data_IF_336624733962
#
_entry.id   IF_336624733962
#
_cell.length_a   1.000
_cell.length_b   1.000
_cell.length_c   1.000
_cell.angle_alpha   90.00
_cell.angle_beta   90.00
_cell.angle_gamma   90.00
#
_symmetry.space_group_name_H-M   'P 1'
#
loop_
_entity.id
_entity.type
_entity.pdbx_description
1 polymer ?
#
# COMPACT_ATOMS: atom_id res chain seq x y z
N UNK A 1 20.72 -11.43 14.03
CA UNK A 1 21.25 -10.79 13.08
C UNK A 1 22.70 -10.31 12.99
N UNK A 2 23.09 -10.85 13.35
CA UNK A 2 24.78 -9.80 13.09
C UNK A 2 25.76 -10.37 12.17
N UNK A 3 25.36 -11.68 11.76
CA UNK A 3 26.07 -12.35 10.32
C UNK A 3 25.91 -12.02 9.21
N UNK A 4 24.10 -11.41 8.20
CA UNK A 4 24.26 -10.87 7.70
C UNK A 4 24.19 -9.75 7.72
N UNK A 5 24.97 -8.79 8.22
CA UNK A 5 25.20 -7.67 8.64
C UNK A 5 26.96 -7.61 7.75
N UNK A 6 27.49 -8.24 8.46
CA UNK A 6 29.02 -8.39 8.19
C UNK A 6 29.10 -8.88 6.72
N UNK A 7 28.65 -9.82 6.32
CA UNK A 7 28.52 -10.43 5.08
C UNK A 7 27.97 -9.18 4.24
N UNK A 8 27.20 -8.57 4.47
CA UNK A 8 26.75 -7.45 3.55
C UNK A 8 27.73 -6.31 3.39
N UNK A 9 28.46 -5.52 5.00
CA UNK A 9 29.83 -4.90 4.64
C UNK A 9 30.87 -5.88 4.32
N UNK A 10 30.75 -7.13 4.11
CA UNK A 10 32.35 -7.56 3.79
C UNK A 10 32.28 -7.81 2.56
N UNK A 11 31.25 -7.66 1.73
CA UNK A 11 30.73 -8.01 0.32
C UNK A 11 30.80 -6.43 -0.33
N UNK A 12 29.99 -5.57 0.08
CA UNK A 12 30.05 -4.07 -0.30
C UNK A 12 31.51 -3.47 -0.41
N UNK A 13 32.04 -4.31 0.66
CA UNK A 13 33.85 -3.99 0.34
C UNK A 13 34.72 -4.49 -0.98
N UNK A 14 34.58 -5.56 -0.70
CA UNK A 14 35.30 -6.40 -2.04
C UNK A 14 34.47 -5.80 -3.32
N UNK A 15 33.24 -5.73 -3.50
CA UNK A 15 32.95 -4.91 -4.34
C UNK A 15 33.54 -3.92 -5.10
N UNK A 16 33.95 -2.69 -3.82
CA UNK A 16 34.48 -1.25 -4.43
C UNK A 16 35.98 -1.69 -4.56
N UNK A 17 36.44 -2.89 -4.40
CA UNK A 17 37.98 -2.91 -4.84
C UNK A 17 37.75 -3.83 -6.24
N UNK A 18 36.57 -4.01 -6.93
CA UNK A 18 36.73 -4.29 -8.61
C UNK A 18 36.54 -2.66 -9.09
N UNK A 19 37.69 -2.19 -9.69
CA UNK A 19 37.77 -0.90 -10.10
C UNK A 19 37.17 -1.15 -11.75
N UNK A 20 36.29 -1.77 -12.25
CA UNK A 20 35.27 -2.25 -13.19
C UNK A 20 33.49 -1.76 -12.58
N UNK A 21 33.25 -2.39 -11.20
CA UNK A 21 32.41 -2.27 -10.42
C UNK A 21 32.12 -1.01 -9.82
N UNK A 22 33.33 -0.08 -8.89
CA UNK A 22 33.09 1.06 -8.20
C UNK A 22 31.89 1.68 -8.96
N UNK A 23 32.22 2.48 -10.39
CA UNK A 23 31.43 3.20 -10.95
C UNK A 23 29.57 2.89 -10.54
N UNK A 24 29.56 1.44 -10.65
CA UNK A 24 28.14 0.93 -11.08
C UNK A 24 27.80 1.06 -9.02
N UNK A 25 28.84 0.93 -8.15
CA UNK A 25 28.02 0.70 -6.73
C UNK A 25 27.78 2.06 -6.46
N UNK A 26 28.96 3.21 -7.01
CA UNK A 26 28.03 4.34 -6.68
C UNK A 26 27.36 5.14 -7.07
N UNK A 27 26.97 4.49 -8.74
CA UNK A 27 25.90 4.74 -9.10
C UNK A 27 24.61 3.92 -8.60
N UNK A 28 24.43 2.99 -7.92
CA UNK A 28 23.25 2.24 -7.21
C UNK A 28 23.20 2.98 -5.85
N UNK A 29 24.52 3.31 -5.03
CA UNK A 29 23.97 4.33 -3.88
C UNK A 29 23.52 5.63 -4.18
N UNK A 30 23.85 6.42 -5.14
CA UNK A 30 22.94 7.35 -6.27
C UNK A 30 21.55 7.29 -5.94
N UNK A 31 21.18 6.38 -6.65
CA UNK A 31 20.00 5.83 -7.19
C UNK A 31 18.98 5.25 -5.55
N UNK A 32 19.45 4.56 -4.67
CA UNK A 32 18.97 3.60 -3.16
C UNK A 32 18.82 5.20 -2.26
N UNK A 33 19.48 6.25 -2.65
CA UNK A 33 19.34 7.65 -1.95
C UNK A 33 18.40 8.23 -2.42
N UNK A 34 18.30 8.38 -3.49
CA UNK A 34 16.59 8.86 -4.23
C UNK A 34 15.92 8.57 -4.27
N UNK A 35 16.00 6.53 -4.17
CA UNK A 35 14.80 5.59 -3.73
C UNK A 35 14.21 5.94 -2.39
N UNK A 36 15.17 6.30 -1.41
CA UNK A 36 14.81 6.48 0.30
C UNK A 36 13.92 7.75 0.27
N UNK A 37 14.01 9.30 -0.98
CA UNK A 37 13.39 10.30 -0.63
C UNK A 37 11.78 9.74 -0.88
N UNK A 38 11.70 8.96 -2.45
CA UNK A 38 10.65 8.80 -2.66
C UNK A 38 9.55 7.82 -1.85
N UNK A 39 10.65 6.72 -1.11
CA UNK A 39 10.02 5.80 -0.05
C UNK A 39 9.30 6.66 0.94
N UNK A 40 9.38 7.93 1.31
CA UNK A 40 9.04 8.10 2.62
C UNK A 40 7.84 9.33 2.40
N UNK A 41 7.96 10.02 0.98
CA UNK A 41 6.75 10.17 0.53
C UNK A 41 5.25 9.32 0.52
N UNK A 42 6.05 7.85 -0.17
CA UNK A 42 4.79 7.03 -0.59
C UNK A 42 4.56 6.51 1.11
N UNK A 43 5.19 6.49 2.06
CA UNK A 43 4.83 6.12 3.00
C UNK A 43 3.78 6.89 3.69
N UNK A 44 4.07 8.13 3.30
CA UNK A 44 2.98 9.14 4.14
C UNK A 44 1.88 9.06 3.41
N UNK A 45 2.19 8.59 2.43
CA UNK A 45 0.24 8.72 1.20
C UNK A 45 0.19 7.26 2.11
N UNK A 46 0.63 6.52 2.22
CA UNK A 46 -0.39 4.78 2.50
C UNK A 46 -0.64 4.96 3.90
N UNK A 47 -0.21 5.53 4.51
CA UNK A 47 -0.58 6.35 6.32
C UNK A 47 -2.07 6.70 6.24
N UNK A 48 -2.20 8.01 4.91
CA UNK A 48 -3.10 8.80 5.13
C UNK A 48 -3.99 8.37 4.32
N UNK A 49 -4.27 7.56 3.53
CA UNK A 49 -5.33 6.65 2.88
C UNK A 49 -5.95 5.34 3.77
N UNK A 50 -4.75 4.85 4.72
CA UNK A 50 -5.02 3.84 5.33
C UNK A 50 -5.94 4.54 6.41
N UNK A 51 -5.67 5.96 6.98
CA UNK A 51 -6.67 6.47 8.12
C UNK A 51 -7.89 6.70 7.80
N UNK A 52 -7.71 7.47 6.03
CA UNK A 52 -8.81 7.88 5.56
C UNK A 52 -9.71 6.18 5.22
N UNK A 53 -9.44 5.27 4.89
CA UNK A 53 -9.84 3.95 4.94
C UNK A 53 -10.80 3.37 6.10
N UNK A 54 -9.52 3.37 7.11
CA UNK A 54 -9.95 2.75 8.29
C UNK A 54 -11.11 4.01 9.13
N UNK A 55 -11.19 5.35 9.08
CA UNK A 55 -12.77 5.79 9.22
C UNK A 55 -13.78 6.16 8.62
N UNK A 56 -13.49 5.89 7.03
CA UNK A 56 -14.76 5.53 6.30
C UNK A 56 -15.76 4.27 6.74
N UNK A 57 -14.54 2.72 7.29
CA UNK A 57 -15.30 1.48 7.51
C UNK A 57 -15.99 1.58 9.48
N UNK A 58 -15.00 2.50 10.02
CA UNK A 58 -15.91 2.82 11.44
C UNK A 58 -17.09 3.56 11.28
N UNK A 59 -17.35 4.87 10.29
CA UNK A 59 -18.51 5.02 9.67
C UNK A 59 -19.53 4.18 9.33
N UNK A 60 -19.14 2.95 8.65
CA UNK A 60 -20.18 2.16 8.61
C UNK A 60 -20.31 0.88 9.27
N UNK A 61 -19.49 0.85 10.14
CA UNK A 61 -19.70 -0.63 10.93
C UNK A 61 -20.83 -0.14 12.07
N UNK A 62 -20.62 1.25 12.44
CA UNK A 62 -21.63 2.28 13.01
C UNK A 62 -23.20 1.77 12.78
N UNK A 63 -23.34 2.48 11.14
CA UNK A 63 -24.26 2.82 10.42
C UNK A 63 -24.91 1.37 9.84
N UNK A 64 -24.31 0.00 10.19
CA UNK A 64 -24.63 -1.55 9.73
C UNK A 64 -25.41 -1.85 11.33
N UNK A 65 -24.48 -1.38 12.25
CA UNK A 65 -25.36 -2.04 13.94
C UNK A 65 -26.63 -1.59 14.11
N UNK A 66 -26.91 0.15 13.79
CA UNK A 66 -27.91 0.64 13.30
C UNK A 66 -29.19 0.12 12.76
N UNK A 67 -28.59 -0.89 11.64
CA UNK A 67 -29.56 -1.38 10.33
C UNK A 67 -29.77 -2.91 11.30
N UNK A 68 -28.67 -3.11 11.68
CA UNK A 68 -29.30 -4.23 12.23
C UNK A 68 -30.58 -4.64 13.71
N UNK A 69 -30.31 -3.20 14.28
CA UNK A 69 -31.46 -3.76 15.19
C UNK A 69 -32.99 -2.86 14.96
N UNK A 70 -32.82 -2.42 13.53
CA UNK A 70 -34.29 -2.30 12.58
C UNK A 70 -34.92 -3.80 12.23
N UNK A 71 -34.02 -4.84 12.41
CA UNK A 71 -34.76 -6.01 12.07
C UNK A 71 -34.97 -6.17 10.12
N UNK A 72 -34.03 -6.14 9.54
CA UNK A 72 -34.06 -6.48 7.88
C UNK A 72 -32.95 -7.29 8.19
N UNK A 73 -33.28 -8.39 7.90
CA UNK A 73 -32.38 -9.31 7.82
C UNK A 73 -31.55 -8.97 6.36
N UNK A 74 -30.48 -9.42 6.43
CA UNK A 74 -29.51 -9.73 5.19
C UNK A 74 -29.57 -8.45 4.28
N UNK A 75 -28.47 -7.69 3.77
CA UNK A 75 -28.07 -6.85 2.99
C UNK A 75 -27.49 -7.88 1.83
N UNK A 76 -28.72 -7.94 0.41
CA UNK A 76 -28.13 -8.70 -0.37
C UNK A 76 -26.96 -8.34 -1.39
N UNK A 77 -26.05 -9.12 -1.64
CA UNK A 77 -24.72 -8.79 -2.00
C UNK A 77 -23.46 -8.82 -1.71
N UNK A 78 -23.36 -8.95 -0.52
CA UNK A 78 -21.90 -8.61 0.34
C UNK A 78 -21.75 -10.77 0.43
N UNK A 79 -20.91 -10.79 -0.06
CA UNK A 79 -20.48 -12.53 -0.23
C UNK A 79 -19.55 -12.73 1.31
N UNK A 80 -19.28 -13.62 2.09
CA UNK A 80 -18.61 -13.83 3.25
C UNK A 80 -17.11 -13.57 3.06
N UNK A 81 -16.59 -14.08 1.83
CA UNK A 81 -15.40 -13.61 1.31
C UNK A 81 -14.67 -12.54 1.02
N UNK A 82 -16.34 -11.95 0.78
CA UNK A 82 -15.95 -9.94 0.34
C UNK A 82 -16.04 -9.30 1.82
N UNK A 83 -16.73 -9.85 2.66
CA UNK A 83 -16.71 -9.21 4.32
C UNK A 83 -15.28 -9.31 4.42
N UNK A 84 -14.87 -10.71 4.41
CA UNK A 84 -13.09 -11.13 4.88
C UNK A 84 -12.31 -10.03 4.64
N UNK A 85 -12.54 -9.66 3.16
CA UNK A 85 -11.52 -8.58 2.05
C UNK A 85 -11.69 -7.24 2.82
N UNK A 86 -13.10 -6.96 2.76
CA UNK A 86 -12.97 -5.61 3.34
C UNK A 86 -13.00 -5.13 4.46
N UNK A 87 -12.67 -6.12 5.69
CA UNK A 87 -12.70 -6.66 7.38
C UNK A 87 -11.19 -5.73 7.53
N UNK A 88 -10.27 -6.30 6.48
CA UNK A 88 -8.35 -5.81 6.29
C UNK A 88 -8.36 -4.14 6.60
N UNK A 89 -9.48 -3.84 5.82
CA UNK A 89 -9.19 -2.39 6.10
C UNK A 89 -9.80 -1.71 7.38
N UNK A 90 -10.13 -2.10 8.28
CA UNK A 90 -10.92 -1.66 9.28
C UNK A 90 -10.57 -1.69 10.02
N UNK A 91 -9.99 -2.58 10.46
CA UNK A 91 -9.30 -3.32 11.50
C UNK A 91 -8.33 -2.60 12.49
N UNK A 92 -7.86 -1.58 11.87
CA UNK A 92 -6.62 -0.27 12.42
C UNK A 92 -5.90 0.27 11.49
N UNK A 93 -5.58 1.48 11.84
CA UNK A 93 -5.16 2.48 10.51
C UNK A 93 -3.53 1.75 9.98
N UNK A 94 -2.93 0.83 11.06
CA UNK A 94 -1.87 0.04 10.56
C UNK A 94 -1.71 -1.24 9.66
N UNK A 95 -3.11 -1.95 9.67
CA UNK A 95 -3.16 -2.99 9.08
C UNK A 95 -3.91 -2.26 8.04
N UNK A 96 -4.70 -1.58 7.74
CA UNK A 96 -5.26 -0.78 6.93
C UNK A 96 -3.71 -0.03 5.49
N UNK A 97 -3.35 0.11 6.06
CA UNK A 97 -2.22 0.50 5.51
C UNK A 97 -1.14 -0.54 5.07
N UNK A 98 -0.71 -1.44 6.04
CA UNK A 98 -0.37 -2.84 5.57
C UNK A 98 -1.32 -3.57 4.42
N UNK A 99 -2.69 -3.23 4.53
CA UNK A 99 -3.54 -4.16 3.17
C UNK A 99 -2.97 -3.56 1.85
N UNK A 100 -3.16 -2.31 1.94
CA UNK A 100 -2.58 -1.17 0.82
C UNK A 100 -0.98 -1.35 0.45
N UNK A 101 -0.06 -1.67 1.77
CA UNK A 101 1.05 -2.41 0.54
C UNK A 101 0.87 -3.58 -0.27
N UNK A 102 0.16 -4.40 0.47
CA UNK A 102 -0.03 -5.90 0.02
C UNK A 102 -0.70 -5.25 -1.93
N UNK A 103 -1.72 -4.43 -1.92
CA UNK A 103 -2.48 -4.26 -3.27
C UNK A 103 -1.83 -3.59 -4.48
N UNK A 104 -0.52 -2.60 -3.31
CA UNK A 104 0.38 -2.11 -4.33
C UNK A 104 1.16 -2.80 -4.99
N UNK A 105 1.90 -4.08 -4.21
CA UNK A 105 2.69 -4.97 -4.66
C UNK A 105 1.75 -6.11 -5.50
N UNK A 106 0.44 -6.48 -5.33
CA UNK A 106 0.07 -7.78 -5.70
C UNK A 106 -1.04 -7.00 -6.97
N UNK A 107 -0.47 -6.73 -7.76
CA UNK A 107 -1.10 -6.24 -9.14
C UNK A 107 -1.95 -7.21 -9.68
N UNK A 108 -3.39 -6.70 -9.66
CA UNK A 108 -4.60 -7.28 -9.93
C UNK A 108 -5.19 -8.66 -9.35
N UNK A 109 -4.77 -9.28 -8.60
CA UNK A 109 -5.18 -9.98 -7.16
C UNK A 109 -6.31 -9.87 -6.52
N UNK A 110 -6.35 -8.27 -6.37
CA UNK A 110 -7.16 -7.89 -5.18
C UNK A 110 -8.52 -7.21 -5.95
N UNK A 111 -9.68 -8.12 -5.24
CA UNK A 111 -10.92 -8.34 -5.46
C UNK A 111 -11.52 -6.42 -4.98
N UNK A 112 -11.49 -5.66 -5.91
CA UNK A 112 -11.94 -4.09 -5.68
C UNK A 112 -13.34 -4.05 -5.65
N UNK A 113 -14.02 -5.35 -6.58
CA UNK A 113 -15.58 -5.69 -6.51
C UNK A 113 -16.59 -5.19 -5.28
N UNK A 114 -15.88 -5.95 -4.22
CA UNK A 114 -15.55 -6.09 -3.12
C UNK A 114 -16.37 -4.54 -2.68
N UNK A 115 -15.30 -3.38 -3.13
CA UNK A 115 -15.84 -2.11 -2.43
C UNK A 115 -17.54 -1.31 -3.08
N UNK A 116 -17.40 -2.08 -4.03
CA UNK A 116 -19.28 -1.72 -4.58
C UNK A 116 -19.98 -1.96 -4.41
N UNK A 117 -20.17 -3.39 -3.27
CA UNK A 117 -21.12 -3.75 -2.81
C UNK A 117 -21.23 -3.13 -1.46
N UNK A 118 -20.66 -2.47 -0.79
CA UNK A 118 -20.94 -2.07 0.50
C UNK A 118 -21.82 -0.60 0.78
N UNK A 119 -22.44 -0.45 1.73
CA UNK A 119 -23.30 0.45 2.11
C UNK A 119 -22.81 1.88 1.77
N UNK A 120 -21.55 2.55 1.55
CA UNK A 120 -21.26 3.74 0.83
C UNK A 120 -20.81 2.97 -0.18
N UNK A 121 -20.97 2.67 -1.24
CA UNK A 121 -20.34 1.89 -2.75
C UNK A 121 -19.49 2.75 -3.47
N UNK A 122 -19.59 4.12 -3.58
CA UNK A 122 -19.27 5.17 -3.99
C UNK A 122 -17.90 5.48 -2.82
N UNK A 123 -17.79 5.67 -2.15
CA UNK A 123 -16.85 6.38 -1.37
C UNK A 123 -15.44 5.46 -0.86
N UNK A 124 -15.91 4.31 -0.88
CA UNK A 124 -15.05 3.18 -0.82
C UNK A 124 -14.07 2.96 -2.14
N UNK A 125 -14.59 2.82 -3.13
CA UNK A 125 -14.51 2.31 -4.43
C UNK A 125 -13.40 3.08 -4.95
N UNK A 126 -14.31 4.71 -4.96
CA UNK A 126 -13.28 6.28 -5.09
C UNK A 126 -12.37 6.29 -4.61
N UNK A 127 -11.79 5.75 -3.34
CA UNK A 127 -10.77 6.04 -2.42
C UNK A 127 -9.90 4.78 -2.73
N UNK A 128 -10.00 4.23 -3.58
CA UNK A 128 -9.41 2.68 -3.68
C UNK A 128 -9.10 3.25 -4.80
N UNK A 129 -9.50 3.82 -6.23
CA UNK A 129 -9.18 3.97 -7.19
C UNK A 129 -8.10 5.20 -7.66
N UNK A 130 -8.40 5.90 -6.66
CA UNK A 130 -7.85 7.48 -6.01
C UNK A 130 -6.33 6.82 -5.80
N UNK A 131 -6.21 6.17 -4.87
CA UNK A 131 -5.12 5.45 -4.18
C UNK A 131 -4.10 4.81 -5.16
N UNK A 132 -4.85 4.45 -5.99
CA UNK A 132 -4.17 3.31 -6.95
C UNK A 132 -3.56 4.01 -8.22
N UNK A 133 -4.37 5.06 -8.76
CA UNK A 133 -3.79 6.07 -9.93
C UNK A 133 -2.81 7.18 -9.14
N UNK A 134 -2.87 7.21 -8.06
CA UNK A 134 -1.75 8.07 -7.43
C UNK A 134 -0.44 7.44 -7.51
N UNK A 135 -0.63 6.21 -6.91
CA UNK A 135 0.69 4.91 -6.50
C UNK A 135 1.26 5.12 -8.37
N UNK A 136 0.63 4.50 -8.89
CA UNK A 136 1.12 4.50 -10.38
C UNK A 136 1.42 5.79 -10.83
N UNK A 137 1.16 7.10 -10.43
CA UNK A 137 1.49 8.01 -11.45
C UNK A 137 3.03 8.74 -10.61
N UNK A 138 3.10 8.28 -9.08
CA UNK A 138 4.41 8.28 -7.85
C UNK A 138 5.51 7.37 -8.23
N UNK A 139 5.13 6.13 -9.00
CA UNK A 139 5.55 5.18 -9.63
C UNK A 139 6.50 5.16 -10.99
N UNK A 140 5.67 6.35 -11.77
CA UNK A 140 5.95 6.58 -13.21
C UNK A 140 7.15 8.10 -12.88
N UNK A 141 6.51 8.84 -12.28
CA UNK A 141 7.61 10.20 -11.56
C UNK A 141 9.04 9.63 -11.06
N UNK A 142 8.68 8.54 -10.52
CA UNK A 142 10.28 7.98 -9.69
C UNK A 142 10.85 7.57 -10.83
N UNK A 143 10.65 6.51 -12.04
CA UNK A 143 11.11 6.09 -12.55
C UNK A 143 11.55 6.99 -13.62
N UNK A 144 10.78 8.29 -14.29
CA UNK A 144 11.37 9.30 -14.90
C UNK A 144 12.99 10.17 -14.11
N UNK A 145 12.37 10.59 -12.87
CA UNK A 145 13.57 10.96 -12.00
C UNK A 145 14.64 10.19 -11.85
N UNK A 146 14.68 8.90 -11.88
CA UNK A 146 15.81 8.16 -11.48
C UNK A 146 16.56 7.66 -13.07
N UNK A 147 15.54 7.62 -14.30
CA UNK A 147 16.53 7.73 -15.07
C UNK A 147 16.63 9.27 -16.26
N UNK A 148 16.30 10.18 -15.47
CA UNK A 148 16.31 11.49 -16.09
C UNK A 148 17.73 12.30 -15.61
N UNK A 149 18.88 11.76 -14.55
CA UNK A 149 19.84 12.12 -13.53
C UNK A 149 20.48 11.06 -13.67
#
# INVERSE_FOLDING_TARGET
GGGALLVATVGMRMLLLNRHLGPLVLNAFKMLRDVREWAFLVSIFILSFGLALNNTRFTESSALARRSLHGTTGSPGVTPECEAAIGEYGEGVLQSAWALVRVTFDVGTTDLSCFSTGPNPVSGTFLMFSFQLIVVILYLNMLIGIMGN
#
